data_IF_635580254146
#
_entry.id   IF_635580254146
#
_cell.length_a   1.000
_cell.length_b   1.000
_cell.length_c   1.000
_cell.angle_alpha   90.00
_cell.angle_beta   90.00
_cell.angle_gamma   90.00
#
_symmetry.space_group_name_H-M   'P 1'
#
loop_
_entity.id
_entity.type
_entity.pdbx_description
1 polymer ?
#
# COMPACT_ATOMS: atom_id res chain seq x y z
N UNK A 1 13.35 12.48 5.98
CA UNK A 1 12.04 12.63 6.36
C UNK A 1 11.17 11.33 6.96
N UNK A 2 10.29 11.49 8.33
CA UNK A 2 9.37 10.92 8.27
C UNK A 2 8.15 10.86 8.14
N UNK A 3 7.23 10.16 7.62
CA UNK A 3 5.69 10.47 7.10
C UNK A 3 4.71 9.71 7.72
N UNK A 4 3.64 10.38 8.31
CA UNK A 4 2.58 9.40 8.87
C UNK A 4 2.18 8.62 7.59
N UNK A 5 1.32 7.22 8.74
CA UNK A 5 1.12 5.99 7.84
C UNK A 5 -0.12 5.55 8.65
N UNK A 6 -0.95 5.54 8.03
CA UNK A 6 -2.57 5.17 8.47
C UNK A 6 -2.42 3.90 7.40
N UNK A 7 -3.38 2.92 8.11
CA UNK A 7 -3.40 1.82 7.33
C UNK A 7 -4.78 1.70 7.28
N UNK A 8 -5.80 1.10 6.03
CA UNK A 8 -7.12 0.76 6.08
C UNK A 8 -7.40 -0.81 6.81
N UNK A 9 -8.35 -1.12 6.71
CA UNK A 9 -8.81 -2.36 6.97
C UNK A 9 -8.42 -3.45 5.48
N UNK A 10 -9.26 -2.73 4.71
CA UNK A 10 -8.88 -3.78 3.18
C UNK A 10 -7.29 -3.93 2.97
N UNK A 11 -6.49 -3.25 3.71
CA UNK A 11 -4.94 -3.72 3.38
C UNK A 11 -4.49 -4.14 4.27
N UNK A 12 -5.40 -4.38 5.58
CA UNK A 12 -5.20 -5.52 6.66
C UNK A 12 -5.13 -6.63 6.16
N UNK A 13 -6.71 -6.88 5.77
CA UNK A 13 -7.16 -8.20 5.34
C UNK A 13 -7.02 -8.39 4.27
N UNK A 14 -5.60 -7.86 2.84
CA UNK A 14 -5.52 -8.55 1.94
C UNK A 14 -3.37 -9.12 2.35
N UNK A 15 -3.03 -8.06 3.43
CA UNK A 15 -1.71 -8.41 3.70
C UNK A 15 -1.63 -9.76 4.50
N UNK A 16 -2.87 -10.01 5.32
CA UNK A 16 -3.09 -11.44 5.90
C UNK A 16 -3.06 -12.16 4.82
N UNK A 17 -4.27 -12.34 3.68
CA UNK A 17 -4.07 -13.41 2.57
C UNK A 17 -3.25 -13.47 2.39
N UNK A 18 -2.22 -13.38 1.80
CA UNK A 18 -1.16 -12.89 1.21
C UNK A 18 0.51 -13.68 1.52
N UNK A 19 0.59 -12.89 3.31
CA UNK A 19 1.89 -12.35 3.46
C UNK A 19 1.58 -13.12 5.26
N UNK A 20 0.72 -12.81 5.56
CA UNK A 20 0.62 -13.77 6.89
C UNK A 20 0.13 -15.00 7.32
N UNK A 21 -0.15 -15.68 6.23
CA UNK A 21 0.46 -17.09 5.61
C UNK A 21 1.56 -17.34 5.89
N UNK A 22 2.53 -16.92 5.65
CA UNK A 22 4.20 -17.12 5.17
C UNK A 22 4.88 -16.54 6.93
N UNK A 23 4.57 -15.28 7.28
CA UNK A 23 5.41 -15.04 8.58
C UNK A 23 4.92 -15.17 9.97
N UNK A 24 3.63 -15.26 10.17
CA UNK A 24 3.64 -15.31 11.54
C UNK A 24 3.30 -14.25 12.35
N UNK A 25 2.82 -13.07 11.47
CA UNK A 25 3.10 -11.65 12.03
C UNK A 25 1.97 -11.30 12.99
N UNK A 26 2.40 -10.94 14.33
CA UNK A 26 1.47 -10.62 15.32
C UNK A 26 -0.21 -9.50 15.28
N UNK A 27 0.50 -8.72 14.29
CA UNK A 27 -0.33 -7.79 14.34
C UNK A 27 -0.22 -7.06 12.77
N UNK A 28 -1.11 -6.98 11.92
CA UNK A 28 -0.53 -6.93 10.21
C UNK A 28 -0.45 -5.06 10.23
N UNK A 29 -1.11 -4.46 11.22
CA UNK A 29 -1.03 -2.91 10.90
C UNK A 29 -0.05 -1.93 11.36
N UNK A 30 0.22 -2.39 12.56
CA UNK A 30 1.56 -1.84 13.00
C UNK A 30 3.22 -2.65 12.07
N UNK A 31 2.61 -3.91 11.94
CA UNK A 31 3.70 -4.15 10.71
C UNK A 31 3.44 -3.42 8.90
N UNK A 32 2.68 -3.44 8.06
CA UNK A 32 2.31 -2.20 7.18
C UNK A 32 3.00 -1.15 7.32
N UNK A 33 2.51 -0.05 8.25
CA UNK A 33 2.95 1.22 8.70
C UNK A 33 4.42 1.29 9.07
N UNK A 34 5.26 0.03 9.54
CA UNK A 34 6.28 0.18 9.55
C UNK A 34 7.54 -0.07 8.45
N UNK A 35 6.54 -1.08 7.62
CA UNK A 35 7.57 -1.25 6.50
C UNK A 35 7.26 -0.05 5.32
N UNK A 36 6.16 0.54 5.12
CA UNK A 36 6.01 1.44 4.00
C UNK A 36 6.60 2.92 4.87
N UNK A 37 7.05 3.48 5.87
CA UNK A 37 7.37 4.25 6.67
C UNK A 37 9.01 4.24 6.07
N UNK A 38 9.83 2.47 7.02
CA UNK A 38 11.14 2.66 6.13
C UNK A 38 11.17 2.65 4.64
N UNK A 39 10.34 1.92 3.89
CA UNK A 39 10.41 2.37 2.45
C UNK A 39 10.41 3.87 1.81
N UNK A 40 9.98 4.51 2.75
CA UNK A 40 9.29 5.73 2.09
C UNK A 40 10.71 6.02 2.29
N UNK A 41 11.57 6.32 3.41
CA UNK A 41 12.74 6.93 3.97
C UNK A 41 13.38 6.71 3.08
N UNK A 42 13.49 5.46 3.02
CA UNK A 42 14.83 4.86 1.88
C UNK A 42 14.43 4.83 0.08
N UNK A 43 13.43 5.99 -0.08
CA UNK A 43 13.28 6.49 -1.19
C UNK A 43 12.45 5.65 -2.21
N UNK A 44 11.73 4.33 -2.07
CA UNK A 44 11.73 3.12 -2.51
C UNK A 44 9.70 3.88 -3.02
N UNK A 45 9.25 4.65 -3.32
CA UNK A 45 7.83 4.60 -4.08
C UNK A 45 8.14 5.98 -5.22
N UNK A 46 6.85 5.38 -6.10
CA UNK A 46 6.81 6.33 -6.93
C UNK A 46 5.00 6.62 -7.32
N UNK A 47 4.77 7.92 -8.04
CA UNK A 47 3.69 8.22 -8.65
C UNK A 47 2.74 7.39 -9.81
N UNK A 48 4.18 6.60 -10.47
CA UNK A 48 3.78 6.23 -11.84
C UNK A 48 3.49 4.40 -11.25
N UNK A 49 2.56 4.24 -11.46
CA UNK A 49 1.78 2.78 -11.52
C UNK A 49 3.16 1.68 -12.38
N UNK A 50 3.14 0.97 -11.50
CA UNK A 50 4.06 -0.33 -12.66
C UNK A 50 3.40 -0.54 -13.75
N UNK A 51 4.21 -1.40 -14.58
CA UNK A 51 3.83 -1.86 -16.15
C UNK A 51 2.54 -2.61 -15.65
N UNK A 52 1.43 -2.77 -16.42
CA UNK A 52 0.31 -3.21 -16.49
C UNK A 52 -0.90 -3.45 -14.97
N UNK A 53 -0.18 -2.35 -14.56
CA UNK A 53 -1.36 -1.44 -13.86
C UNK A 53 -2.30 -0.37 -13.99
N UNK A 54 -3.60 -0.07 -14.11
CA UNK A 54 -4.20 1.22 -14.45
C UNK A 54 -4.22 1.80 -12.72
N UNK A 55 -3.05 2.86 -12.82
CA UNK A 55 -3.05 3.76 -11.62
C UNK A 55 -4.29 4.36 -11.53
N UNK A 56 -4.94 4.93 -10.09
CA UNK A 56 -5.76 5.58 -9.15
C UNK A 56 -4.92 6.65 -9.74
N UNK A 57 -5.71 8.21 -10.15
CA UNK A 57 -4.84 9.42 -9.74
C UNK A 57 -4.92 9.41 -8.64
N UNK A 58 -3.54 10.18 -8.15
CA UNK A 58 -2.84 10.61 -6.66
C UNK A 58 -2.69 9.20 -5.91
N UNK A 59 -2.54 8.01 -6.51
CA UNK A 59 -2.03 6.72 -5.77
C UNK A 59 -0.69 6.93 -5.95
N UNK A 60 0.12 6.53 -4.53
CA UNK A 60 1.35 5.95 -4.61
C UNK A 60 2.21 4.70 -4.37
N UNK A 61 2.93 4.27 -5.19
CA UNK A 61 3.19 2.91 -5.44
C UNK A 61 4.53 2.61 -4.31
N UNK A 62 4.87 2.14 -3.59
CA UNK A 62 5.42 2.35 -2.41
C UNK A 62 6.07 0.50 -2.57
N UNK A 63 7.33 0.20 -2.33
CA UNK A 63 8.23 -1.21 -2.43
C UNK A 63 8.56 -1.41 -1.29
N UNK A 64 7.93 -2.73 -1.08
CA UNK A 64 8.69 -3.18 0.44
C UNK A 64 10.30 -3.30 0.01
N UNK A 65 11.15 -3.35 1.47
CA UNK A 65 12.55 -4.15 1.27
C UNK A 65 12.62 -5.12 1.98
N UNK A 66 11.69 -5.70 2.71
CA UNK A 66 11.80 -6.94 3.18
C UNK A 66 11.22 -8.18 2.20
N UNK A 67 9.87 -7.48 1.38
CA UNK A 67 9.79 -8.96 0.55
C UNK A 67 9.54 -7.91 -0.78
N UNK A 68 10.85 -7.92 -1.88
CA UNK A 68 10.82 -7.06 -2.78
C UNK A 68 9.67 -6.92 -4.14
N UNK A 69 8.53 -8.43 -4.05
CA UNK A 69 7.63 -8.63 -5.00
C UNK A 69 6.57 -7.70 -4.08
N UNK A 70 6.68 -6.76 -3.01
CA UNK A 70 5.47 -6.91 -2.83
C UNK A 70 5.44 -5.42 -2.66
N UNK A 71 4.17 -4.49 -3.29
CA UNK A 71 3.92 -3.28 -3.54
C UNK A 71 2.70 -3.02 -2.83
N UNK A 72 3.11 -1.53 -1.89
CA UNK A 72 1.73 -1.23 -1.35
C UNK A 72 1.30 -0.20 -2.23
N UNK A 73 0.48 -0.07 -2.24
CA UNK A 73 -1.04 1.13 -3.15
C UNK A 73 -1.45 1.79 -1.85
N UNK A 74 -0.97 2.91 -1.91
CA UNK A 74 -1.04 4.07 -0.94
C UNK A 74 -1.96 5.01 -1.62
N UNK A 75 -2.51 6.41 -1.02
CA UNK A 75 -2.55 7.36 -1.55
C UNK A 75 -1.90 8.70 -0.27
N UNK A 76 -1.44 9.95 -1.30
CA UNK A 76 -1.54 11.19 0.10
C UNK A 76 -2.61 11.96 -0.23
N UNK A 77 -2.94 11.66 1.40
CA UNK A 77 -3.79 12.97 2.07
C UNK A 77 -3.03 14.48 1.57
N UNK A 78 -3.58 15.10 1.22
CA UNK A 78 -3.22 16.33 0.69
C UNK A 78 -3.43 17.38 1.60
N UNK A 79 -4.46 17.02 3.15
CA UNK A 79 -4.69 17.55 4.21
C UNK A 79 -3.55 17.53 4.58
N UNK A 80 -2.80 16.19 5.58
CA UNK A 80 -2.30 15.99 6.46
C UNK A 80 -0.67 15.43 6.13
N UNK A 81 -0.72 15.78 4.95
CA UNK A 81 0.68 15.04 4.57
C UNK A 81 0.89 13.85 5.20
N UNK A 82 0.03 12.92 5.30
CA UNK A 82 -0.39 11.64 5.55
C UNK A 82 0.05 10.43 4.37
N UNK A 83 0.27 9.40 4.60
CA UNK A 83 0.16 8.42 3.77
C UNK A 83 -0.78 7.03 4.02
N UNK A 84 -1.91 7.03 3.19
CA UNK A 84 -2.89 6.27 3.61
C UNK A 84 -2.42 4.64 2.90
N UNK A 85 -2.18 3.98 3.27
CA UNK A 85 -2.26 2.39 2.52
C UNK A 85 -3.32 1.75 2.51
N UNK A 86 -3.91 2.15 1.06
CA UNK A 86 -5.89 1.71 0.47
C UNK A 86 -5.51 -0.05 -0.05
N UNK A 87 -4.42 -0.74 0.02
CA UNK A 87 -4.23 -2.36 -0.60
C UNK A 87 -2.89 -2.43 -0.94
N UNK A 88 -2.88 -3.67 -1.23
CA UNK A 88 -1.14 -4.15 -1.93
C UNK A 88 -1.04 -5.30 -3.17
N UNK A 89 0.04 -5.58 -4.15
CA UNK A 89 -0.09 -6.31 -4.80
C UNK A 89 1.52 -6.53 -4.70
N UNK A 90 1.81 -7.89 -5.50
CA UNK A 90 2.88 -9.11 -5.58
C UNK A 90 3.11 -8.50 -7.26
N UNK A 91 4.40 -8.15 -7.11
CA UNK A 91 5.18 -7.67 -8.92
C UNK A 91 4.98 -9.27 -9.11
N UNK A 92 4.26 -10.05 -10.08
CA UNK A 92 4.38 -11.02 -10.89
C UNK A 92 2.50 -11.63 -10.77
N UNK A 93 1.69 -10.76 -10.38
CA UNK A 93 0.09 -10.87 -10.07
C UNK A 93 -0.49 -9.99 -10.32
N UNK A 94 0.67 -8.47 -10.91
CA UNK A 94 0.28 -7.47 -11.51
C UNK A 94 -1.34 -8.01 -12.75
N UNK A 95 -2.46 -8.16 -12.11
CA UNK A 95 -3.75 -8.03 -12.44
C UNK A 95 -4.61 -6.75 -11.99
N UNK A 96 -5.53 -5.95 -12.71
CA UNK A 96 -6.21 -5.01 -11.88
C UNK A 96 -6.75 -5.61 -10.51
N UNK A 97 -6.41 -4.36 -9.09
CA UNK A 97 -6.66 -4.66 -8.10
C UNK A 97 -8.44 -4.58 -8.24
N UNK A 98 -8.45 -6.50 -7.10
CA UNK A 98 -10.21 -6.43 -7.07
C UNK A 98 -10.44 -5.78 -5.93
N UNK A 99 -10.34 -4.23 -5.92
CA UNK A 99 -10.60 -3.23 -4.92
C UNK A 99 -12.05 -2.63 -5.23
N UNK A 100 -13.32 -3.02 -5.31
CA UNK A 100 -15.10 -3.07 -5.67
C UNK A 100 -14.79 -1.52 -5.68
N UNK A 101 -15.26 -0.83 -6.92
CA UNK A 101 -14.49 0.71 -7.11
C UNK A 101 -15.76 1.60 -5.72
N UNK A 102 -16.80 1.14 -5.20
CA UNK A 102 -17.21 1.15 -3.84
C UNK A 102 -16.08 1.70 -2.79
N UNK A 103 -14.96 1.28 -2.56
CA UNK A 103 -13.88 2.08 -2.09
C UNK A 103 -13.27 3.11 -1.91
N UNK A 104 -12.70 3.29 -3.49
CA UNK A 104 -12.32 4.03 -4.21
C UNK A 104 -12.77 5.36 -4.17
N UNK A 105 -14.46 5.39 -4.21
CA UNK A 105 -14.64 6.77 -4.52
C UNK A 105 -15.24 7.35 -2.82
N UNK A 106 -15.52 6.85 -1.98
CA UNK A 106 -15.40 7.30 -0.21
C UNK A 106 -14.28 8.05 -0.18
N UNK A 107 -13.06 8.73 -0.98
CA UNK A 107 -11.71 9.22 -0.55
C UNK A 107 -12.27 10.37 -1.73
N UNK A 108 -13.16 10.64 -2.14
CA UNK A 108 -13.13 11.98 -3.28
C UNK A 108 -14.51 12.82 -2.09
N UNK A 109 -13.91 13.17 -0.99
CA UNK A 109 -14.94 14.62 -0.71
C UNK A 109 -13.64 15.94 -0.02
#
# INVERSE_FOLDING_TARGET
MGILVAVTDHAVERFRQRVASRSGALDPRPEIAGRVSRAWAAGRWSETPPRGATGARGSVYVRDLVDRDLLFVCRRDRGDGELVVISLWEEGRIGAPRVPRRFTDALRS
#
